data_IF_418158299128
#
_entry.id   IF_418158299128
#
_cell.length_a   1.000
_cell.length_b   1.000
_cell.length_c   1.000
_cell.angle_alpha   90.00
_cell.angle_beta   90.00
_cell.angle_gamma   90.00
#
_symmetry.space_group_name_H-M   'P 1'
#
loop_
_entity.id
_entity.type
_entity.pdbx_description
1 polymer ?
#
# COMPACT_ATOMS: atom_id res chain seq x y z
N UNK A 1 -4.80 -0.20 -7.37
CA UNK A 1 -4.17 1.49 -7.47
C UNK A 1 -3.24 1.89 -6.95
N UNK A 2 -2.69 2.64 -6.99
CA UNK A 2 -1.74 3.39 -6.51
C UNK A 2 -2.58 4.63 -5.37
N UNK A 3 -2.26 4.63 -4.14
CA UNK A 3 -1.97 5.95 -3.03
C UNK A 3 -1.46 6.74 -2.89
N UNK A 4 -0.73 7.87 -2.37
CA UNK A 4 0.00 8.45 -1.82
C UNK A 4 -0.24 9.49 -0.82
N UNK A 5 0.08 9.82 0.04
CA UNK A 5 0.27 10.48 1.50
C UNK A 5 1.15 10.52 2.06
N UNK A 6 0.48 11.27 3.35
CA UNK A 6 1.14 11.32 4.82
C UNK A 6 0.37 10.31 5.68
N UNK A 7 0.81 9.76 6.62
CA UNK A 7 0.02 9.05 8.38
C UNK A 7 -0.07 10.21 8.78
N UNK A 8 -1.34 10.45 9.21
CA UNK A 8 -2.35 11.08 9.87
C UNK A 8 -2.97 10.73 11.30
N UNK A 9 -2.67 9.71 11.41
CA UNK A 9 -2.92 9.07 12.74
C UNK A 9 -1.99 8.10 13.27
N UNK A 10 -2.27 7.85 14.68
CA UNK A 10 -1.19 7.22 15.38
C UNK A 10 -1.84 5.28 15.46
N UNK A 11 -2.84 5.01 15.03
CA UNK A 11 -3.39 3.90 14.74
C UNK A 11 -3.52 3.24 15.56
N UNK A 12 -3.97 1.44 15.25
CA UNK A 12 -3.12 0.37 16.07
C UNK A 12 -2.80 -0.48 15.22
N UNK A 13 -1.44 -0.35 16.23
CA UNK A 13 -0.08 -1.94 15.87
C UNK A 13 -0.57 -2.92 16.13
N UNK A 14 -0.86 -3.78 15.52
CA UNK A 14 -1.54 -5.29 16.86
C UNK A 14 -2.19 -6.00 15.62
N UNK A 15 -2.81 -7.08 16.34
CA UNK A 15 -3.49 -8.67 16.07
C UNK A 15 -5.34 -8.33 15.85
N UNK A 16 -5.80 -8.82 15.01
CA UNK A 16 -5.25 -9.17 13.73
C UNK A 16 -4.70 -8.44 12.68
N UNK A 17 -5.08 -6.75 12.43
CA UNK A 17 -4.80 -6.15 12.23
C UNK A 17 -4.33 -5.30 12.27
N UNK A 18 -3.36 -4.28 11.88
CA UNK A 18 -2.66 -2.87 11.83
C UNK A 18 -3.33 -2.26 11.24
N UNK A 19 -4.09 -0.91 11.72
CA UNK A 19 -4.83 0.07 10.97
C UNK A 19 -4.41 1.68 11.20
N UNK A 20 -4.14 2.14 10.39
CA UNK A 20 -3.73 3.53 10.65
C UNK A 20 -4.38 5.09 9.53
N UNK A 21 -4.49 5.79 9.32
CA UNK A 21 -5.07 6.99 8.15
C UNK A 21 -3.92 7.40 7.70
N UNK A 22 -4.24 7.83 6.49
CA UNK A 22 -3.38 8.57 5.38
C UNK A 22 -4.19 9.66 4.79
N UNK A 23 -3.55 11.00 4.88
CA UNK A 23 -4.23 11.54 4.09
C UNK A 23 -3.65 11.71 3.09
N UNK A 24 -4.30 11.92 2.34
CA UNK A 24 -3.97 11.57 0.38
C UNK A 24 -3.03 13.03 0.01
N UNK A 25 -1.96 12.79 -0.94
CA UNK A 25 -1.52 13.80 -1.42
C UNK A 25 -2.78 14.51 -2.87
N UNK A 26 -2.64 15.45 -3.02
CA UNK A 26 -3.96 16.26 -3.75
C UNK A 26 -3.35 15.54 -5.28
N UNK A 27 -2.12 16.18 -5.65
CA UNK A 27 -1.58 15.33 -7.10
C UNK A 27 -0.97 14.53 -7.03
N UNK A 28 -1.42 13.08 -7.17
CA UNK A 28 -1.03 11.75 -7.78
C UNK A 28 -0.35 12.07 -9.28
N UNK A 29 0.61 11.49 -9.69
CA UNK A 29 0.88 10.70 -10.54
C UNK A 29 -0.26 10.04 -11.47
N UNK A 30 -0.40 10.00 -12.84
CA UNK A 30 -1.39 9.00 -13.61
C UNK A 30 -1.06 7.53 -13.06
N UNK A 31 0.26 6.75 -12.68
CA UNK A 31 0.29 5.57 -12.44
C UNK A 31 1.30 5.53 -11.37
N UNK A 32 1.30 4.44 -11.00
CA UNK A 32 2.73 4.42 -9.70
C UNK A 32 4.18 4.69 -10.39
N UNK A 33 4.61 5.76 -9.64
CA UNK A 33 5.99 6.14 -9.75
C UNK A 33 7.16 5.27 -9.88
N UNK A 34 8.20 4.96 -10.18
CA UNK A 34 9.13 4.09 -10.10
C UNK A 34 10.03 3.94 -8.86
N UNK A 35 8.98 3.36 -7.58
CA UNK A 35 9.66 2.38 -6.16
C UNK A 35 10.51 1.70 -6.49
N UNK A 36 11.24 1.15 -5.41
CA UNK A 36 11.73 -0.02 -5.60
C UNK A 36 11.02 -1.11 -4.81
N UNK A 37 11.31 -2.27 -5.93
CA UNK A 37 10.02 -3.36 -5.37
C UNK A 37 10.59 -4.42 -4.67
N UNK A 38 9.96 -5.02 -3.75
CA UNK A 38 10.25 -6.29 -2.85
C UNK A 38 10.58 -7.22 -3.62
N UNK A 39 11.89 -7.99 -3.52
CA UNK A 39 12.03 -8.87 -4.20
C UNK A 39 11.44 -10.17 -4.27
N UNK A 40 9.91 -10.29 -3.69
CA UNK A 40 9.32 -11.33 -3.18
C UNK A 40 8.13 -10.72 -4.66
N UNK A 41 8.05 -9.52 -5.10
CA UNK A 41 7.19 -9.26 -6.34
C UNK A 41 7.52 -9.10 -7.77
N UNK A 42 9.46 -9.34 -7.58
CA UNK A 42 9.65 -9.08 -8.78
C UNK A 42 9.83 -9.91 -10.07
N UNK A 43 8.44 -10.70 -9.73
CA UNK A 43 8.25 -11.46 -10.97
C UNK A 43 8.12 -10.32 -12.16
N UNK A 44 8.58 -10.80 -13.51
CA UNK A 44 7.75 -9.60 -14.81
C UNK A 44 6.54 -9.37 -14.56
N UNK A 45 5.67 -10.12 -14.55
CA UNK A 45 4.12 -9.91 -14.30
C UNK A 45 3.64 -9.32 -13.30
N UNK A 46 4.22 -9.36 -11.87
CA UNK A 46 4.37 -8.59 -11.04
C UNK A 46 4.50 -7.36 -10.57
N UNK A 47 5.80 -7.29 -10.60
CA UNK A 47 6.02 -5.96 -11.20
C UNK A 47 5.49 -5.03 -12.13
N UNK A 48 5.49 -5.23 -12.86
CA UNK A 48 4.55 -4.92 -14.43
C UNK A 48 3.37 -4.60 -13.87
N UNK A 49 2.15 -5.45 -12.91
CA UNK A 49 0.85 -4.61 -12.51
C UNK A 49 1.34 -3.67 -11.37
N UNK A 50 2.16 -4.01 -10.74
CA UNK A 50 2.43 -2.53 -9.60
C UNK A 50 2.71 -1.43 -10.46
N UNK A 51 3.78 -1.67 -11.04
CA UNK A 51 4.05 -0.32 -12.00
C UNK A 51 3.05 0.21 -13.05
N UNK A 52 2.01 -0.18 -13.37
CA UNK A 52 1.33 -0.09 -13.97
C UNK A 52 -0.11 0.16 -13.58
N UNK A 53 -0.25 0.22 -12.08
CA UNK A 53 -1.43 0.42 -11.38
C UNK A 53 -1.58 2.10 -11.19
N UNK A 54 -2.69 2.43 -11.71
CA UNK A 54 -3.36 3.68 -11.76
C UNK A 54 -3.62 4.35 -10.66
N UNK A 55 -3.59 5.71 -10.44
CA UNK A 55 -3.49 6.30 -8.94
C UNK A 55 -5.10 6.27 -8.87
N UNK A 56 -5.60 6.43 -7.50
CA UNK A 56 -6.87 6.60 -6.81
C UNK A 56 -6.90 8.07 -7.52
N UNK A 57 -8.49 7.66 -8.45
CA UNK A 57 -9.39 9.02 -8.33
C UNK A 57 -10.74 9.24 -7.56
N UNK A 58 -10.70 9.04 -6.61
CA UNK A 58 -12.42 8.60 -5.46
C UNK A 58 -11.93 9.63 -4.65
N UNK A 59 -13.55 9.96 -4.23
CA UNK A 59 -13.96 11.50 -3.62
C UNK A 59 -12.55 11.44 -2.02
N UNK A 60 -12.10 10.69 -1.67
CA UNK A 60 -11.91 10.58 0.06
C UNK A 60 -10.71 10.79 -0.44
N UNK A 61 -10.34 11.97 0.50
CA UNK A 61 -9.06 12.83 1.06
C UNK A 61 -8.28 12.29 1.75
N UNK A 62 -8.73 11.19 2.42
CA UNK A 62 -8.17 10.39 3.50
C UNK A 62 -8.58 8.86 3.56
N UNK A 63 -7.51 7.93 3.32
CA UNK A 63 -8.27 6.56 3.53
C UNK A 63 -7.63 5.62 5.26
N UNK A 64 -8.57 5.12 5.55
CA UNK A 64 -7.88 3.91 6.50
C UNK A 64 -7.07 2.94 5.76
N UNK A 65 -5.85 2.41 6.21
CA UNK A 65 -5.18 1.70 5.46
C UNK A 65 -5.44 0.62 6.59
N UNK A 66 -5.03 -0.89 6.17
CA UNK A 66 -5.75 -2.27 6.93
C UNK A 66 -4.97 -2.91 6.16
N UNK A 67 -3.51 -3.30 7.44
CA UNK A 67 -2.32 -4.09 7.11
C UNK A 67 -2.05 -5.38 7.88
N UNK A 68 -1.40 -6.67 7.26
CA UNK A 68 -0.96 -7.74 7.88
C UNK A 68 -0.47 -6.90 9.69
N UNK A 69 -0.82 -8.08 10.44
CA UNK A 69 -0.18 -8.34 11.79
C UNK A 69 1.36 -7.97 11.99
N UNK A 70 1.91 -7.44 13.03
CA UNK A 70 3.56 -6.96 13.31
C UNK A 70 4.42 -8.55 12.51
N UNK A 71 3.66 -9.55 13.31
CA UNK A 71 4.14 -10.66 13.03
C UNK A 71 4.68 -11.46 11.84
N UNK A 72 4.06 -10.46 10.88
CA UNK A 72 4.09 -10.33 8.71
C UNK A 72 4.27 -9.17 8.75
N UNK A 73 3.95 -8.26 8.67
CA UNK A 73 5.05 -6.67 7.98
C UNK A 73 6.32 -6.99 8.51
N UNK A 74 6.85 -7.28 9.96
CA UNK A 74 8.18 -7.02 10.13
C UNK A 74 9.00 -8.01 9.69
N UNK A 75 8.49 -9.39 9.13
CA UNK A 75 9.18 -10.13 8.27
C UNK A 75 9.68 -9.37 6.73
N UNK A 76 8.52 -8.11 6.31
CA UNK A 76 9.12 -7.43 5.25
C UNK A 76 9.50 -6.29 5.24
N UNK A 77 10.10 -6.39 6.36
CA UNK A 77 10.84 -4.80 6.57
C UNK A 77 9.73 -3.79 6.93
N UNK A 78 8.48 -3.96 7.82
CA UNK A 78 8.22 -2.83 8.48
C UNK A 78 8.69 -3.66 10.28
N UNK A 79 9.25 -2.92 10.92
CA UNK A 79 9.28 -3.57 12.51
C UNK A 79 8.65 -2.98 13.56
N UNK A 80 7.28 -1.95 12.86
CA UNK A 80 7.01 -1.20 13.90
C UNK A 80 5.89 -0.64 13.56
N UNK A 81 5.33 0.54 14.14
CA UNK A 81 4.13 1.28 13.64
C UNK A 81 4.72 2.59 12.72
N UNK A 82 4.07 2.82 11.89
CA UNK A 82 4.55 4.21 11.16
C UNK A 82 4.36 5.39 12.44
N UNK A 83 5.03 6.63 12.46
CA UNK A 83 4.30 7.84 13.22
C UNK A 83 3.75 8.75 11.93
N UNK A 84 2.61 9.61 12.94
CA UNK A 84 2.19 10.86 11.98
C UNK A 84 3.16 11.51 11.35
N UNK A 85 2.70 11.76 9.67
CA UNK A 85 3.79 12.98 9.22
C UNK A 85 4.95 11.68 8.25
N UNK A 86 4.83 10.83 8.77
CA UNK A 86 5.43 10.00 7.95
C UNK A 86 4.69 9.36 6.61
N UNK A 87 6.12 9.87 5.57
CA UNK A 87 5.63 9.15 4.21
C UNK A 87 5.02 7.59 4.14
N UNK A 88 3.64 8.00 3.31
CA UNK A 88 3.04 6.57 2.76
C UNK A 88 2.79 6.99 1.31
N UNK A 89 3.18 5.55 0.73
CA UNK A 89 2.67 5.13 -0.85
C UNK A 89 2.44 3.60 -0.64
N UNK A 90 1.52 3.52 -1.91
CA UNK A 90 1.00 2.11 -1.73
C UNK A 90 0.57 1.78 -3.06
N UNK A 91 0.51 0.76 -3.37
CA UNK A 91 -0.63 -0.44 -3.97
C UNK A 91 -1.32 -1.13 -3.62
N UNK A 92 -2.53 -1.00 -3.95
CA UNK A 92 -3.72 -2.11 -3.33
C UNK A 92 -5.03 -2.03 -4.34
N UNK A 93 -6.19 -1.91 -3.19
CA UNK A 93 -7.14 -1.89 -3.76
C UNK A 93 -8.19 -1.66 -2.75
N UNK A 94 -9.60 -0.65 -2.74
CA UNK A 94 -10.00 -0.07 -1.83
C UNK A 94 -11.14 -1.31 -1.52
N UNK A 95 -11.80 -1.69 0.00
CA UNK A 95 -12.25 -2.74 0.34
C UNK A 95 -13.48 -2.58 -0.48
N UNK A 96 -14.32 -3.93 -0.51
CA UNK A 96 -15.85 -3.65 -1.07
C UNK A 96 -17.06 -3.52 -0.60
N UNK A 97 -16.75 -3.40 0.82
CA UNK A 97 -17.83 -3.29 1.65
C UNK A 97 -17.35 -1.70 2.39
N UNK A 98 -16.41 -0.77 2.17
CA UNK A 98 -15.99 0.43 2.77
C UNK A 98 -15.32 1.49 1.29
N UNK A 99 -15.59 1.88 1.26
CA UNK A 99 -14.40 3.17 0.25
C UNK A 99 -13.61 3.47 0.71
N UNK A 100 -13.75 4.00 1.73
CA UNK A 100 -12.67 4.62 2.88
C UNK A 100 -11.55 3.83 3.32
N UNK A 101 -11.85 2.75 3.36
CA UNK A 101 -10.68 1.46 4.08
C UNK A 101 -9.69 0.78 2.52
N UNK A 102 -8.61 0.62 2.56
CA UNK A 102 -7.68 0.74 1.46
C UNK A 102 -6.65 -0.55 2.10
N UNK A 103 -7.04 -1.68 1.66
CA UNK A 103 -6.07 -3.03 1.24
C UNK A 103 -4.27 -2.74 0.26
N UNK A 104 -3.12 -2.18 1.08
CA UNK A 104 -2.05 -2.50 0.56
C UNK A 104 -1.95 -3.60 -0.13
N UNK A 105 -1.15 -4.12 -1.52
CA UNK A 105 -0.59 -5.31 -1.30
C UNK A 105 0.84 -5.27 -1.03
N UNK A 106 1.18 -3.95 -1.55
CA UNK A 106 2.93 -3.25 -1.40
C UNK A 106 2.83 -1.82 -0.74
N UNK A 107 3.50 -1.39 -0.20
CA UNK A 107 3.17 -0.16 0.59
C UNK A 107 5.12 0.34 0.67
N UNK A 108 5.38 1.66 0.49
CA UNK A 108 6.56 2.12 0.65
C UNK A 108 6.39 3.31 1.45
N UNK A 109 7.23 3.60 2.96
CA UNK A 109 7.26 4.37 3.64
C UNK A 109 8.69 5.21 4.21
N UNK A 110 8.41 6.50 4.78
CA UNK A 110 9.68 7.30 4.66
C UNK A 110 10.10 8.14 3.76
N UNK A 111 11.16 8.51 3.55
CA UNK A 111 11.38 9.48 2.48
C UNK A 111 12.37 8.73 1.87
N UNK A 112 12.97 7.29 2.30
CA UNK A 112 14.14 6.67 1.71
C UNK A 112 12.87 5.76 0.61
N UNK A 113 11.50 5.59 0.53
CA UNK A 113 10.41 4.71 0.05
C UNK A 113 11.17 3.11 0.55
N UNK A 114 11.31 2.53 1.62
CA UNK A 114 11.27 1.72 2.06
C UNK A 114 9.86 0.79 1.83
N UNK A 115 10.58 -0.16 1.12
CA UNK A 115 9.16 -1.23 0.11
C UNK A 115 9.13 -2.75 1.61
N UNK A 116 7.63 -2.53 1.72
CA UNK A 116 7.26 -3.70 2.17
C UNK A 116 6.14 -4.44 1.43
N UNK A 117 6.23 -5.93 1.53
CA UNK A 117 5.27 -6.59 1.08
C UNK A 117 4.14 -6.99 1.99
N UNK A 118 3.13 -7.10 1.69
CA UNK A 118 1.94 -7.58 2.04
C UNK A 118 0.96 -8.46 1.77
N UNK A 119 1.48 -9.31 0.94
CA UNK A 119 1.25 -10.87 0.26
C UNK A 119 1.57 -11.65 0.77
N UNK A 120 0.50 -12.70 1.09
CA UNK A 120 0.65 -13.92 1.65
C UNK A 120 1.52 -14.81 0.33
N UNK A 121 2.86 -15.02 0.49
CA UNK A 121 3.91 -15.80 -0.83
C UNK A 121 4.39 -14.56 -1.75
N UNK A 122 4.68 -14.91 -2.76
CA UNK A 122 5.65 -14.73 -3.88
C UNK A 122 5.48 -14.14 -4.65
N UNK A 123 4.06 -14.15 -5.13
CA UNK A 123 2.89 -13.96 -5.99
C UNK A 123 1.71 -12.79 -6.24
N UNK A 124 1.57 -11.86 -6.54
CA UNK A 124 -0.19 -11.41 -6.69
C UNK A 124 -1.02 -12.25 -7.00
N UNK A 125 -1.86 -12.09 -6.57
CA UNK A 125 -3.28 -12.85 -7.11
C UNK A 125 -3.66 -12.60 -8.72
N UNK A 126 -3.35 -13.75 -9.08
CA UNK A 126 -3.88 -13.50 -10.90
C UNK A 126 -5.51 -12.44 -10.46
N UNK A 127 -5.60 -11.73 -10.54
CA UNK A 127 -6.82 -10.59 -11.34
C UNK A 127 -7.14 -11.01 -12.74
N UNK A 128 -8.73 -11.06 -13.14
CA UNK A 128 -8.76 -10.78 -14.40
C UNK A 128 -8.03 -9.78 -15.04
N UNK A 129 -7.82 -9.64 -16.43
CA UNK A 129 -7.20 -8.84 -16.83
C UNK A 129 -7.93 -7.35 -17.01
N UNK A 130 -6.60 -6.62 -16.69
CA UNK A 130 -7.22 -5.28 -16.40
C UNK A 130 -7.98 -5.04 -17.91
N UNK A 131 -8.91 -4.16 -17.57
CA UNK A 131 -9.65 -3.16 -18.71
C UNK A 131 -8.74 -2.84 -19.78
N UNK A 132 -8.44 -2.89 -21.11
CA UNK A 132 -7.97 -2.36 -22.47
C UNK A 132 -8.44 -0.79 -22.41
#
# INVERSE_FOLDING_TARGET
MYVAGVVSSEGVWGNPHSLFDVTLAADLPARTPKLPIPKELQDPEDSRRVSAAPSYTGQHKKLQIIIAPPAWSGKWGLGRALKVGERFQAVGYINRSDDGLFRPVVFWYGDDAVPVNQVLGNTLPVRAPLPR
#
